data_IF_036010017270
#
_entry.id   IF_036010017270
#
_cell.length_a   1.000
_cell.length_b   1.000
_cell.length_c   1.000
_cell.angle_alpha   90.00
_cell.angle_beta   90.00
_cell.angle_gamma   90.00
#
_symmetry.space_group_name_H-M   'P 1'
#
loop_
_entity.id
_entity.type
_entity.pdbx_description
1 polymer ?
#
# COMPACT_ATOMS: atom_id res chain seq x y z
N UNK A 1 -14.45 20.48 1.23
CA UNK A 1 -15.31 19.06 1.75
C UNK A 1 -16.10 18.52 0.26
N UNK A 2 -14.87 17.58 -0.21
CA UNK A 2 -15.36 16.75 -1.27
C UNK A 2 -16.85 16.03 -0.96
N UNK A 3 -17.59 16.05 -1.80
CA UNK A 3 -18.47 14.33 -1.24
C UNK A 3 -17.81 12.98 -1.63
N UNK A 4 -18.21 12.39 -0.31
CA UNK A 4 -17.40 10.94 -0.78
C UNK A 4 -18.97 9.75 -1.01
N UNK A 5 -19.08 9.27 -2.35
CA UNK A 5 -19.93 8.01 -2.22
C UNK A 5 -19.56 7.24 -2.24
N UNK A 6 -20.16 6.34 -1.08
CA UNK A 6 -20.01 4.96 -0.74
C UNK A 6 -20.35 4.08 -2.24
N UNK A 7 -20.03 3.28 -2.36
CA UNK A 7 -20.28 2.51 -3.41
C UNK A 7 -20.66 0.86 -2.69
N UNK A 8 -21.69 0.25 -3.02
CA UNK A 8 -22.06 -1.00 -3.11
C UNK A 8 -22.59 -2.07 -4.11
N UNK A 9 -21.83 -3.11 -4.59
CA UNK A 9 -22.25 -4.07 -5.42
C UNK A 9 -22.58 -5.22 -5.12
N UNK A 10 -22.88 -6.01 -5.59
CA UNK A 10 -23.70 -7.47 -5.88
C UNK A 10 -22.34 -8.34 -5.34
N UNK A 11 -21.50 -8.01 -4.84
CA UNK A 11 -20.25 -8.94 -4.32
C UNK A 11 -21.06 -9.21 -2.99
N UNK A 12 -20.25 -10.67 -2.24
CA UNK A 12 -20.22 -11.04 -1.08
C UNK A 12 -19.89 -10.04 -0.18
N UNK A 13 -20.68 -9.81 1.26
CA UNK A 13 -21.02 -8.86 1.93
C UNK A 13 -19.09 -9.50 3.20
N UNK A 14 -18.15 -8.38 3.50
CA UNK A 14 -17.60 -8.69 4.43
C UNK A 14 -18.19 -8.97 5.50
N UNK A 15 -17.42 -10.04 6.40
CA UNK A 15 -17.66 -9.86 8.32
C UNK A 15 -17.09 -8.95 8.76
N UNK A 16 -16.00 -8.27 8.32
CA UNK A 16 -14.88 -7.15 8.63
C UNK A 16 -15.80 -5.70 8.46
N UNK A 17 -15.60 -4.67 9.46
CA UNK A 17 -15.97 -3.35 9.54
C UNK A 17 -15.35 -2.54 8.09
N UNK A 18 -16.08 -2.64 7.01
CA UNK A 18 -14.91 -1.80 5.92
C UNK A 18 -16.16 -1.30 4.61
N UNK A 19 -16.19 -0.75 3.57
CA UNK A 19 -17.20 -0.35 2.93
C UNK A 19 -16.77 -0.83 1.78
N UNK A 20 -17.14 -1.30 0.71
CA UNK A 20 -16.54 -2.01 -0.43
C UNK A 20 -15.67 -1.28 -1.23
N UNK A 21 -16.25 0.15 -1.52
CA UNK A 21 -15.51 1.17 -2.33
C UNK A 21 -15.87 2.85 -2.01
N UNK A 22 -15.11 3.54 -2.19
CA UNK A 22 -15.36 5.03 -1.70
C UNK A 22 -15.13 5.99 -3.46
N UNK A 23 -15.85 6.84 -3.69
CA UNK A 23 -15.26 7.47 -4.83
C UNK A 23 -15.79 8.87 -4.26
N UNK A 24 -14.71 9.70 -4.28
CA UNK A 24 -14.11 10.76 -4.19
C UNK A 24 -13.28 11.64 -5.14
N UNK A 25 -13.47 13.07 -5.33
CA UNK A 25 -12.98 13.73 -6.25
C UNK A 25 -12.09 13.37 -7.59
N UNK A 26 -13.42 12.51 -8.10
CA UNK A 26 -13.45 12.03 -9.32
C UNK A 26 -12.41 10.46 -9.25
N UNK A 27 -11.78 10.27 -8.10
CA UNK A 27 -10.94 8.90 -7.54
C UNK A 27 -12.08 7.62 -6.96
N UNK A 28 -11.77 6.58 -7.01
CA UNK A 28 -12.54 5.31 -6.72
C UNK A 28 -11.54 4.14 -6.02
N UNK A 29 -11.74 4.11 -5.11
CA UNK A 29 -10.78 3.92 -4.10
C UNK A 29 -11.68 2.41 -3.36
N UNK A 30 -11.60 1.04 -4.41
CA UNK A 30 -12.11 -0.14 -3.94
C UNK A 30 -11.39 -0.76 -2.36
N UNK A 31 -11.92 -1.33 -1.64
CA UNK A 31 -11.26 -2.11 -0.85
C UNK A 31 -10.15 -3.48 -1.12
N UNK A 32 -9.49 -4.21 -0.64
CA UNK A 32 -8.47 -4.87 -1.22
C UNK A 32 -9.49 -6.01 -1.33
N UNK A 33 -9.39 -7.06 -2.19
CA UNK A 33 -9.61 -8.37 -2.54
C UNK A 33 -9.25 -8.99 -2.49
N UNK A 34 -10.09 -10.29 -1.50
CA UNK A 34 -9.98 -11.76 -1.51
C UNK A 34 -10.54 -12.74 -1.80
N UNK A 35 -10.16 -14.14 -2.22
CA UNK A 35 -10.85 -14.93 -2.79
C UNK A 35 -11.94 -15.37 -1.96
N UNK A 36 -12.96 -14.69 -1.49
CA UNK A 36 -13.61 -15.26 -0.27
C UNK A 36 -15.20 -14.73 -0.55
N UNK A 37 -16.35 -15.62 -0.08
CA UNK A 37 -17.30 -15.48 -0.23
C UNK A 37 -18.01 -15.14 1.22
N UNK A 38 -16.92 -14.96 2.13
CA UNK A 38 -17.16 -14.64 3.40
C UNK A 38 -18.49 -15.42 4.63
N UNK A 39 -18.14 -16.86 3.62
CA UNK A 39 -19.53 -17.82 4.23
C UNK A 39 -18.50 -19.04 4.68
N UNK A 40 -17.59 -19.27 3.33
CA UNK A 40 -16.89 -20.19 3.17
C UNK A 40 -15.66 -20.48 3.46
N UNK A 41 -15.28 -19.05 3.50
CA UNK A 41 -13.94 -18.99 3.24
C UNK A 41 -13.66 -18.87 1.92
N UNK A 42 -12.64 -19.87 1.22
CA UNK A 42 -12.68 -19.90 -0.17
C UNK A 42 -13.71 -20.57 -1.15
N UNK A 43 -14.32 -19.93 -1.71
CA UNK A 43 -15.63 -20.62 -2.31
C UNK A 43 -14.98 -21.60 -3.35
N UNK A 44 -15.84 -22.59 -3.67
CA UNK A 44 -15.78 -23.99 -4.51
C UNK A 44 -14.98 -23.28 -5.91
N UNK A 45 -15.25 -22.34 -6.45
CA UNK A 45 -14.88 -21.82 -8.08
C UNK A 45 -13.53 -21.61 -8.06
N UNK A 46 -13.66 -20.61 -6.88
CA UNK A 46 -12.38 -20.10 -6.09
C UNK A 46 -11.23 -20.89 -5.77
N UNK A 47 -11.40 -22.66 -5.97
CA UNK A 47 -9.87 -23.62 -5.72
C UNK A 47 -10.14 -24.62 -6.41
N UNK A 48 -9.27 -25.55 -6.13
CA UNK A 48 -9.00 -27.03 -7.32
C UNK A 48 -10.36 -27.51 -7.28
N UNK A 49 -10.88 -28.23 -7.50
CA UNK A 49 -11.90 -29.50 -7.08
C UNK A 49 -10.89 -30.65 -5.82
N UNK A 50 -11.29 -30.44 -5.00
CA UNK A 50 -10.26 -31.34 -3.78
C UNK A 50 -10.56 -33.04 -4.72
N UNK A 51 -11.47 -33.44 -5.10
CA UNK A 51 -10.51 -34.88 -6.06
C UNK A 51 -10.25 -35.06 -6.94
N UNK A 52 -9.27 -33.70 -7.68
CA UNK A 52 -8.40 -33.46 -8.67
C UNK A 52 -7.48 -32.56 -8.40
N UNK A 53 -6.99 -32.92 -7.60
CA UNK A 53 -5.44 -32.06 -7.21
C UNK A 53 -4.37 -31.50 -7.59
N UNK A 54 -4.42 -32.17 -9.05
CA UNK A 54 -3.22 -32.00 -9.84
C UNK A 54 -3.95 -31.20 -11.21
N UNK A 55 -5.14 -31.10 -11.45
CA UNK A 55 -5.82 -30.21 -12.51
C UNK A 55 -6.66 -28.95 -11.98
N UNK A 56 -5.72 -27.39 -13.11
CA UNK A 56 -5.63 -26.40 -12.51
C UNK A 56 -4.90 -25.87 -11.65
N UNK A 57 -5.42 -24.52 -11.08
CA UNK A 57 -4.80 -23.75 -10.29
C UNK A 57 -5.09 -22.80 -8.94
N UNK A 58 -4.85 -23.22 -8.32
CA UNK A 58 -5.97 -21.95 -7.47
C UNK A 58 -5.67 -20.62 -7.32
N UNK A 59 -4.14 -20.55 -7.51
CA UNK A 59 -3.94 -18.65 -7.66
C UNK A 59 -4.41 -18.36 -8.94
N UNK A 60 -4.72 -18.94 -10.15
CA UNK A 60 -5.57 -18.81 -11.69
C UNK A 60 -6.85 -18.19 -10.93
N UNK A 61 -7.91 -19.59 -10.43
CA UNK A 61 -8.93 -19.80 -9.91
C UNK A 61 -9.14 -18.09 -8.79
N UNK A 62 -8.59 -18.10 -7.94
CA UNK A 62 -8.75 -17.07 -6.85
C UNK A 62 -8.15 -15.59 -7.39
N UNK A 63 -7.20 -15.43 -8.39
CA UNK A 63 -7.33 -14.09 -8.58
C UNK A 63 -8.16 -13.97 -10.26
N UNK A 64 -9.04 -14.66 -10.57
CA UNK A 64 -10.08 -14.81 -11.39
C UNK A 64 -11.71 -14.26 -10.85
N UNK A 65 -11.41 -15.08 -9.56
CA UNK A 65 -12.58 -14.76 -8.33
C UNK A 65 -12.55 -13.54 -7.96
N UNK A 66 -11.25 -12.99 -7.66
CA UNK A 66 -11.14 -11.13 -6.94
C UNK A 66 -11.29 -10.29 -8.16
N UNK A 67 -10.82 -10.49 -9.68
CA UNK A 67 -11.44 -9.30 -10.64
C UNK A 67 -12.28 -9.64 -11.06
N UNK A 68 -13.08 -10.67 -10.97
CA UNK A 68 -14.66 -10.21 -11.72
C UNK A 68 -15.31 -9.87 -10.18
N UNK A 69 -14.87 -9.82 -8.97
CA UNK A 69 -15.33 -8.91 -8.15
C UNK A 69 -15.09 -7.72 -7.98
N UNK A 70 -13.95 -7.04 -8.23
CA UNK A 70 -13.33 -5.43 -8.40
C UNK A 70 -13.93 -5.01 -10.04
N UNK A 71 -14.56 -5.71 -10.64
CA UNK A 71 -15.30 -5.86 -12.06
C UNK A 71 -16.69 -5.39 -11.35
N UNK A 72 -17.19 -5.44 -11.00
CA UNK A 72 -18.66 -5.91 -9.92
C UNK A 72 -18.67 -3.95 -9.18
N UNK A 73 -17.62 -4.20 -8.47
CA UNK A 73 -17.41 -2.72 -7.36
C UNK A 73 -17.18 -1.88 -8.49
N UNK A 74 -16.33 -1.89 -9.74
CA UNK A 74 -16.31 -0.71 -10.63
C UNK A 74 -17.49 -0.22 -11.31
N UNK A 75 -18.07 -1.38 -11.32
CA UNK A 75 -19.38 -1.44 -12.68
C UNK A 75 -20.21 -0.40 -11.78
N UNK A 76 -20.63 -0.78 -10.52
CA UNK A 76 -21.71 -0.22 -8.96
C UNK A 76 -21.02 1.32 -9.07
N UNK A 77 -19.50 1.65 -9.22
CA UNK A 77 -19.36 3.04 -9.41
C UNK A 77 -19.71 3.57 -9.93
N UNK A 78 -20.00 3.16 -11.55
CA UNK A 78 -20.18 3.73 -13.05
C UNK A 78 -18.97 3.79 -13.53
N UNK A 79 -17.69 2.84 -12.99
CA UNK A 79 -16.55 3.01 -13.75
C UNK A 79 -16.32 1.20 -14.58
N UNK A 80 -14.97 1.15 -14.73
CA UNK A 80 -14.67 -0.01 -15.32
C UNK A 80 -13.53 -0.73 -15.01
N UNK A 81 -12.77 -1.82 -14.79
CA UNK A 81 -11.32 -2.30 -14.79
C UNK A 81 -10.20 -1.41 -15.68
N UNK A 82 -10.94 -0.91 -17.01
CA UNK A 82 -9.80 -0.21 -17.64
C UNK A 82 -9.70 1.37 -17.11
N UNK A 83 -10.67 1.99 -16.22
CA UNK A 83 -10.02 2.71 -15.83
C UNK A 83 -9.27 3.01 -14.02
N UNK A 84 -8.38 1.53 -14.23
CA UNK A 84 -7.78 1.43 -13.27
C UNK A 84 -6.01 2.33 -13.06
N UNK A 85 -6.01 2.96 -12.21
CA UNK A 85 -4.56 3.81 -12.12
C UNK A 85 -3.51 3.22 -11.36
N UNK A 86 -3.87 2.63 -10.63
CA UNK A 86 -2.65 1.67 -9.70
C UNK A 86 -3.33 0.53 -8.74
N UNK A 87 -2.01 -0.15 -8.76
CA UNK A 87 -2.49 -1.85 -8.21
C UNK A 87 -1.65 -1.97 -7.21
N UNK A 88 -2.10 -2.48 -6.07
CA UNK A 88 -1.12 -3.89 -5.20
C UNK A 88 -1.74 -5.06 -4.97
N UNK A 89 -0.33 -5.61 -5.32
CA UNK A 89 -0.73 -7.32 -4.93
C UNK A 89 0.10 -8.01 -4.20
N UNK A 90 -0.97 -8.97 -2.96
CA UNK A 90 0.32 -8.90 -1.94
C UNK A 90 0.06 -10.66 -2.09
N UNK A 91 0.88 -11.51 -2.24
CA UNK A 91 1.26 -12.68 -1.72
C UNK A 91 1.54 -13.02 -0.96
N UNK A 92 0.85 -14.71 -0.45
CA UNK A 92 1.55 -15.08 0.19
C UNK A 92 2.62 -16.50 0.25
N UNK A 93 2.82 -16.83 -1.45
CA UNK A 93 3.55 -17.48 -1.69
C UNK A 93 4.19 -16.74 -3.32
N UNK A 94 5.54 -16.28 -3.88
CA UNK A 94 5.78 -15.18 -5.15
C UNK A 94 5.70 -16.31 -5.89
N UNK A 95 6.34 -17.57 -5.49
CA UNK A 95 6.11 -18.79 -7.05
C UNK A 95 4.59 -18.61 -7.44
N UNK A 96 3.46 -18.01 -6.98
CA UNK A 96 2.35 -18.00 -7.39
C UNK A 96 2.20 -16.69 -8.11
N UNK A 97 2.92 -15.90 -8.89
CA UNK A 97 3.52 -14.48 -9.41
C UNK A 97 3.06 -15.14 -10.97
N UNK A 98 3.39 -16.47 -11.60
CA UNK A 98 3.33 -16.86 -13.55
C UNK A 98 1.53 -16.97 -13.41
N UNK A 99 1.10 -17.35 -12.48
CA UNK A 99 -0.30 -17.53 -12.69
C UNK A 99 -0.99 -16.73 -12.16
N UNK A 100 -1.02 -15.83 -11.33
CA UNK A 100 -1.51 -14.52 -10.71
C UNK A 100 -1.20 -13.41 -12.65
N UNK A 101 -0.08 -13.69 -13.02
CA UNK A 101 0.14 -12.59 -14.07
C UNK A 101 -0.49 -12.92 -15.72
N UNK A 102 -0.84 -14.14 -15.90
CA UNK A 102 -1.38 -14.91 -16.57
C UNK A 102 -2.87 -14.32 -16.81
N UNK A 103 -3.30 -14.91 -15.50
CA UNK A 103 -4.86 -14.27 -15.40
C UNK A 103 -4.77 -12.29 -15.87
N UNK A 104 -3.85 -12.35 -14.73
CA UNK A 104 -4.21 -10.67 -14.79
C UNK A 104 -3.84 -10.08 -16.39
N UNK A 105 -3.09 -10.69 -17.25
CA UNK A 105 -3.39 -10.07 -18.81
C UNK A 105 -4.72 -9.86 -19.65
N UNK A 106 -5.63 -10.84 -19.06
CA UNK A 106 -6.68 -11.46 -19.54
C UNK A 106 -7.95 -9.62 -18.99
N UNK A 107 -7.49 -9.11 -18.38
CA UNK A 107 -8.90 -8.28 -17.52
C UNK A 107 -7.83 -6.81 -18.07
N UNK A 108 -6.73 -6.70 -18.41
CA UNK A 108 -5.93 -5.41 -18.62
C UNK A 108 -5.44 -5.44 -20.28
N UNK A 109 -5.67 -4.80 -21.23
CA UNK A 109 -5.21 -4.35 -22.25
C UNK A 109 -4.28 -3.24 -21.91
N UNK A 110 -4.42 -2.30 -21.27
CA UNK A 110 -3.41 -1.54 -21.00
C UNK A 110 -3.41 -0.94 -19.48
N UNK A 111 -2.42 -2.17 -18.77
CA UNK A 111 -2.04 -2.53 -17.41
C UNK A 111 -1.45 -1.15 -16.73
N UNK A 112 -1.93 -1.24 -15.04
CA UNK A 112 -1.67 -0.60 -14.34
C UNK A 112 -0.44 -0.32 -14.05
N UNK A 113 0.19 0.60 -13.26
CA UNK A 113 1.05 1.20 -12.54
C UNK A 113 0.58 -0.33 -11.27
N UNK A 114 1.77 -1.15 -11.10
CA UNK A 114 1.68 -2.05 -10.12
C UNK A 114 3.02 -2.28 -9.08
N UNK A 115 2.46 -2.64 -8.26
CA UNK A 115 3.16 -3.13 -6.95
C UNK A 115 3.40 -4.71 -6.52
N UNK A 116 4.18 -5.80 -6.25
CA UNK A 116 3.99 -6.59 -5.89
C UNK A 116 4.81 -7.54 -5.26
N UNK A 117 4.37 -7.72 -4.00
CA UNK A 117 5.02 -8.15 -2.83
C UNK A 117 4.76 -9.43 -1.94
N UNK A 118 5.47 -10.07 -1.34
CA UNK A 118 5.30 -11.15 -0.18
C UNK A 118 4.41 -10.43 1.08
N UNK A 119 3.63 -11.40 1.33
CA UNK A 119 2.87 -11.52 3.03
C UNK A 119 3.03 -12.22 3.47
N UNK A 120 3.33 -12.03 5.20
CA UNK A 120 3.26 -13.31 6.04
C UNK A 120 2.02 -14.38 6.00
N UNK A 121 0.63 -13.17 5.88
CA UNK A 121 -0.48 -13.69 5.69
C UNK A 121 -1.84 -12.98 5.20
N UNK A 122 -2.89 -13.82 4.89
CA UNK A 122 -3.83 -12.64 4.53
C UNK A 122 -5.35 -13.05 5.74
N UNK A 123 -5.98 -12.17 5.90
CA UNK A 123 -7.23 -12.54 6.84
C UNK A 123 -7.88 -13.29 6.88
N UNK A 124 -8.38 -14.40 5.48
CA UNK A 124 -9.38 -15.13 5.12
C UNK A 124 -8.20 -16.87 5.05
N UNK A 125 -8.39 -17.31 5.81
CA UNK A 125 -7.95 -18.92 5.13
C UNK A 125 -7.69 -19.33 4.12
N UNK A 126 -6.65 -19.90 3.66
CA UNK A 126 -6.59 -20.38 2.60
C UNK A 126 -5.98 -19.74 1.00
N UNK A 127 -6.43 -18.06 1.34
CA UNK A 127 -6.41 -17.43 0.16
C UNK A 127 -5.20 -16.98 -0.13
N UNK A 128 -4.57 -17.25 -1.16
CA UNK A 128 -3.10 -17.00 -1.67
C UNK A 128 -2.74 -15.53 -2.22
N UNK A 129 -4.02 -14.80 -2.34
CA UNK A 129 -3.72 -13.53 -3.19
C UNK A 129 -4.46 -12.26 -2.47
N UNK A 130 -4.28 -11.03 -1.92
CA UNK A 130 -5.00 -10.07 -2.19
C UNK A 130 -4.68 -8.71 -3.22
N UNK A 131 -5.52 -8.50 -4.05
CA UNK A 131 -5.62 -7.40 -5.18
C UNK A 131 -6.25 -6.22 -4.72
N UNK A 132 -5.32 -4.88 -4.50
CA UNK A 132 -5.78 -3.77 -4.17
C UNK A 132 -5.46 -2.16 -5.45
N UNK A 133 -7.02 -2.29 -5.53
CA UNK A 133 -7.04 -1.12 -6.76
C UNK A 133 -6.73 0.40 -6.23
N UNK A 134 -6.98 1.37 -7.30
CA UNK A 134 -7.17 2.60 -6.84
C UNK A 134 -7.89 2.51 -8.61
N UNK A 135 -9.23 3.23 -8.89
CA UNK A 135 -9.18 3.46 -10.13
C UNK A 135 -9.76 5.21 -10.57
N UNK A 136 -10.47 5.56 -11.14
CA UNK A 136 -11.28 7.37 -11.17
C UNK A 136 -12.88 6.63 -12.15
N UNK A 137 -13.68 7.65 -11.73
CA UNK A 137 -14.66 7.67 -12.51
C UNK A 137 -14.68 7.86 -14.21
N UNK A 138 -15.39 7.99 -14.74
CA UNK A 138 -14.97 8.06 -16.61
C UNK A 138 -14.62 9.47 -16.91
N UNK A 139 -15.45 10.18 -15.79
CA UNK A 139 -15.71 11.80 -15.93
C UNK A 139 -14.84 12.39 -15.45
N UNK A 140 -13.40 11.77 -15.08
CA UNK A 140 -12.18 12.47 -14.32
C UNK A 140 -11.69 12.95 -15.46
N UNK A 141 -11.78 12.21 -16.69
CA UNK A 141 -11.00 12.52 -17.73
C UNK A 141 -10.46 11.09 -18.81
N UNK A 142 -9.44 10.98 -19.70
CA UNK A 142 -8.77 10.18 -20.29
C UNK A 142 -6.92 9.88 -19.21
N UNK A 143 -6.92 9.06 -19.19
CA UNK A 143 -5.57 8.53 -17.93
C UNK A 143 -4.43 8.85 -19.03
N UNK A 144 -3.87 9.09 -18.80
CA UNK A 144 -2.32 9.00 -19.53
C UNK A 144 -1.02 8.03 -19.54
N UNK A 145 -0.80 7.02 -19.69
CA UNK A 145 0.34 6.21 -19.16
C UNK A 145 1.64 6.86 -19.59
N UNK A 146 2.47 7.13 -18.99
CA UNK A 146 3.59 6.88 -18.74
C UNK A 146 5.11 6.52 -19.10
N UNK A 147 5.80 6.37 -19.62
CA UNK A 147 7.16 5.81 -19.69
C UNK A 147 8.40 6.38 -19.76
N UNK A 148 9.38 5.88 -19.30
CA UNK A 148 10.66 6.77 -19.03
C UNK A 148 11.92 6.27 -19.75
N UNK A 149 13.29 6.77 -20.18
CA UNK A 149 14.04 5.59 -20.46
C UNK A 149 14.42 4.31 -19.32
N UNK A 150 13.63 4.29 -18.56
CA UNK A 150 13.96 3.24 -17.46
C UNK A 150 14.75 1.75 -18.24
N UNK A 151 15.14 0.49 -16.83
CA UNK A 151 14.83 -1.00 -17.76
C UNK A 151 12.88 -1.37 -18.04
N UNK A 152 12.92 -1.53 -19.23
CA UNK A 152 11.62 -2.01 -19.33
C UNK A 152 11.56 -3.32 -18.48
N UNK A 153 10.36 -3.32 -17.47
CA UNK A 153 9.86 -5.12 -16.64
C UNK A 153 9.86 -6.13 -17.71
N UNK A 154 9.58 -7.78 -17.02
CA UNK A 154 9.10 -8.34 -17.90
C UNK A 154 7.82 -8.49 -17.63
N UNK A 155 7.53 -8.14 -16.74
CA UNK A 155 6.26 -8.42 -16.08
C UNK A 155 5.08 -7.45 -17.10
N UNK A 156 3.58 -7.73 -16.84
CA UNK A 156 2.93 -6.63 -17.55
C UNK A 156 2.64 -5.42 -16.23
N UNK A 157 3.18 -4.45 -16.53
CA UNK A 157 2.26 -3.09 -15.47
C UNK A 157 2.87 -1.98 -16.56
N UNK A 158 2.48 -0.92 -16.54
CA UNK A 158 2.52 0.20 -16.92
C UNK A 158 3.94 1.05 -16.05
N UNK A 159 4.90 1.85 -16.31
CA UNK A 159 5.78 2.56 -14.92
C UNK A 159 5.13 3.48 -14.09
N UNK A 160 3.97 4.11 -15.13
CA UNK A 160 3.25 5.04 -14.28
C UNK A 160 2.13 5.96 -14.96
N UNK A 161 0.94 6.46 -14.29
CA UNK A 161 -0.32 6.60 -15.39
C UNK A 161 -0.47 7.71 -14.37
N UNK A 162 -0.91 9.16 -15.48
CA UNK A 162 -1.45 10.30 -14.72
C UNK A 162 -2.60 10.58 -15.14
N UNK A 163 -3.48 11.07 -13.77
CA UNK A 163 -4.94 10.78 -14.05
C UNK A 163 -5.44 12.25 -13.05
N UNK A 164 -6.09 13.18 -13.37
CA UNK A 164 -6.83 14.41 -12.75
C UNK A 164 -5.99 14.91 -11.85
N UNK A 165 -4.73 15.19 -12.73
CA UNK A 165 -3.51 15.80 -12.01
C UNK A 165 -2.51 14.64 -11.01
N UNK A 166 -2.99 13.67 -10.40
CA UNK A 166 -2.17 12.84 -9.63
C UNK A 166 -1.48 12.16 -10.52
N UNK A 167 -0.40 11.47 -10.41
CA UNK A 167 0.33 10.63 -11.00
C UNK A 167 0.70 9.14 -9.94
N UNK A 168 0.09 7.89 -10.37
CA UNK A 168 0.35 6.98 -9.57
C UNK A 168 1.68 5.81 -10.70
N UNK A 169 2.75 5.54 -9.70
CA UNK A 169 3.76 5.20 -10.19
C UNK A 169 3.56 3.72 -9.88
N UNK A 170 4.34 2.64 -10.62
CA UNK A 170 4.13 0.90 -10.10
C UNK A 170 5.79 1.29 -9.26
N UNK A 171 5.97 0.08 -8.09
CA UNK A 171 6.39 -0.37 -7.46
C UNK A 171 8.21 -0.22 -8.00
N UNK A 172 9.04 0.12 -7.82
CA UNK A 172 10.83 -0.23 -7.96
C UNK A 172 11.51 -0.83 -7.20
N UNK A 173 12.39 -1.47 -8.02
CA UNK A 173 13.37 -2.62 -7.59
C UNK A 173 14.05 -2.23 -8.28
N UNK A 174 15.32 -2.64 -7.40
CA UNK A 174 16.77 -2.46 -8.11
C UNK A 174 16.89 -3.36 -9.19
N UNK A 175 16.17 -3.25 -10.32
CA UNK A 175 16.65 -4.49 -10.98
C UNK A 175 16.44 -3.69 -12.43
N UNK A 176 17.71 -4.04 -13.27
CA UNK A 176 17.58 -4.00 -14.72
C UNK A 176 17.20 -5.09 -15.60
N UNK A 177 16.06 -5.76 -15.43
CA UNK A 177 15.38 -7.17 -16.08
C UNK A 177 16.21 -7.82 -16.87
N UNK A 178 17.35 -7.78 -16.53
CA UNK A 178 18.28 -8.82 -17.69
C UNK A 178 19.15 -9.77 -16.72
N UNK A 179 19.60 -8.78 -15.57
CA UNK A 179 20.60 -9.98 -14.71
C UNK A 179 20.39 -9.92 -13.40
N UNK A 180 18.73 -9.51 -13.14
CA UNK A 180 18.04 -9.35 -11.44
C UNK A 180 18.42 -7.93 -11.11
N UNK A 181 18.85 -7.89 -10.03
CA UNK A 181 19.53 -6.68 -9.53
C UNK A 181 20.65 -6.21 -10.49
N UNK A 182 20.48 -4.54 -10.90
CA UNK A 182 21.32 -4.62 -11.80
C UNK A 182 22.64 -4.29 -10.98
N UNK A 183 23.96 -4.75 -12.33
CA UNK A 183 25.44 -4.69 -11.26
C UNK A 183 25.86 -3.48 -10.86
N UNK A 184 25.63 -2.35 -10.98
CA UNK A 184 25.63 -1.10 -10.31
C UNK A 184 24.83 -0.58 -8.87
N UNK A 185 23.70 -1.61 -8.78
CA UNK A 185 23.13 -1.76 -7.28
C UNK A 185 23.31 -2.98 -6.28
N UNK A 186 24.56 -3.73 -6.92
CA UNK A 186 24.97 -4.60 -5.81
C UNK A 186 26.39 -4.40 -5.65
N UNK A 187 26.87 -4.72 -4.91
CA UNK A 187 28.35 -4.54 -4.20
C UNK A 187 28.96 -5.81 -5.13
N UNK A 188 30.58 -5.14 -5.23
CA UNK A 188 31.33 -6.15 -5.87
C UNK A 188 31.69 -7.48 -5.13
N UNK A 189 31.36 -8.20 -5.50
CA UNK A 189 31.43 -9.78 -5.33
C UNK A 189 32.88 -9.86 -4.97
N UNK A 190 33.93 -9.37 -5.23
CA UNK A 190 35.59 -9.26 -5.22
C UNK A 190 35.50 -8.74 -3.41
N UNK A 191 34.55 -7.60 -3.04
CA UNK A 191 34.83 -6.40 -2.03
C UNK A 191 33.75 -7.07 -1.32
N UNK A 192 33.32 -7.78 -0.82
CA UNK A 192 32.29 -7.82 -0.18
C UNK A 192 31.91 -7.25 1.46
N UNK A 193 32.65 -6.89 1.87
CA UNK A 193 32.97 -6.13 3.21
C UNK A 193 32.67 -4.47 2.62
N UNK A 194 32.84 -4.11 1.37
CA UNK A 194 32.74 -2.62 0.83
C UNK A 194 31.83 -2.07 0.75
N UNK A 195 30.92 -1.15 1.09
CA UNK A 195 29.51 -0.74 0.37
C UNK A 195 28.70 -1.25 1.32
N UNK A 196 27.55 -0.88 0.54
CA UNK A 196 26.00 -1.65 1.20
C UNK A 196 25.10 -1.74 0.02
N UNK A 197 24.95 -2.43 -0.18
CA UNK A 197 23.75 -3.22 -1.09
C UNK A 197 22.57 -2.43 -0.94
N UNK A 198 21.69 -2.18 0.23
CA UNK A 198 20.29 -1.66 0.63
C UNK A 198 20.71 -0.13 -0.08
N UNK A 199 21.81 0.73 0.19
CA UNK A 199 22.14 1.86 -0.33
C UNK A 199 22.08 2.00 -1.75
N UNK A 200 22.89 1.43 -2.48
CA UNK A 200 22.96 1.11 -4.30
C UNK A 200 21.74 0.56 -4.98
N UNK A 201 21.06 0.32 -3.78
CA UNK A 201 19.61 -0.43 -4.54
C UNK A 201 18.45 0.87 -4.34
N UNK A 202 18.86 1.77 -3.22
CA UNK A 202 17.74 2.34 -2.86
C UNK A 202 18.10 3.90 -3.45
N UNK A 203 19.64 4.04 -3.63
CA UNK A 203 20.11 5.07 -5.15
C UNK A 203 19.21 4.83 -6.24
N UNK A 204 19.72 3.24 -6.81
CA UNK A 204 19.26 3.08 -8.30
C UNK A 204 17.76 3.24 -8.33
N UNK A 205 17.05 2.80 -7.40
CA UNK A 205 15.57 3.21 -7.65
C UNK A 205 15.18 4.22 -7.49
N UNK A 206 15.68 5.16 -6.59
CA UNK A 206 15.74 6.59 -6.70
C UNK A 206 15.72 7.41 -7.91
N UNK A 207 16.78 7.22 -8.81
CA UNK A 207 17.10 7.92 -9.84
C UNK A 207 15.88 7.40 -10.93
N UNK A 208 15.53 6.00 -10.85
CA UNK A 208 14.94 5.38 -12.06
C UNK A 208 13.27 6.33 -11.35
N UNK A 209 12.95 6.22 -9.99
CA UNK A 209 11.85 6.99 -10.00
C UNK A 209 11.78 8.77 -10.15
N UNK A 210 13.34 9.28 -10.03
CA UNK A 210 13.36 10.32 -10.91
C UNK A 210 12.79 10.52 -12.50
N UNK A 211 13.29 9.69 -12.88
CA UNK A 211 12.86 9.30 -14.18
C UNK A 211 12.09 9.28 -14.94
N UNK A 212 11.08 8.49 -14.34
CA UNK A 212 9.82 8.66 -14.82
C UNK A 212 9.20 9.69 -14.42
N UNK A 213 9.57 10.07 -12.69
CA UNK A 213 8.50 11.55 -12.78
C UNK A 213 9.13 12.86 -13.81
N UNK A 214 9.93 13.01 -14.35
CA UNK A 214 10.47 13.73 -15.30
C UNK A 214 10.09 13.35 -16.68
N UNK A 215 9.33 12.39 -16.79
CA UNK A 215 8.68 12.13 -18.08
C UNK A 215 7.67 12.12 -18.20
N UNK A 216 6.84 12.35 -16.96
CA UNK A 216 5.40 13.06 -16.18
C UNK A 216 5.38 14.60 -16.23
N UNK A 217 6.27 15.24 -16.04
CA UNK A 217 6.78 16.58 -15.91
C UNK A 217 6.43 16.57 -14.23
N UNK A 218 7.03 15.77 -13.76
CA UNK A 218 7.04 16.06 -11.94
C UNK A 218 8.31 15.22 -11.34
N UNK A 219 8.63 15.61 -9.88
CA UNK A 219 9.75 15.75 -9.38
C UNK A 219 9.31 15.01 -7.43
N UNK A 220 10.93 15.12 -7.55
CA UNK A 220 10.62 13.89 -6.21
C UNK A 220 9.88 14.85 -5.21
N UNK A 221 9.87 16.32 -5.50
CA UNK A 221 9.45 17.40 -4.48
C UNK A 221 7.22 17.13 -4.89
N UNK A 222 7.34 16.49 -5.44
CA UNK A 222 5.89 16.58 -5.76
C UNK A 222 5.40 14.85 -4.91
N UNK A 223 6.15 14.02 -4.88
CA UNK A 223 5.61 13.08 -4.00
C UNK A 223 4.95 13.60 -2.59
N UNK A 224 3.23 12.72 -2.71
CA UNK A 224 3.07 12.82 -1.52
C UNK A 224 2.34 11.95 -1.14
N UNK A 225 3.09 10.40 -1.17
CA UNK A 225 2.64 9.31 -0.52
C UNK A 225 3.87 8.43 -1.02
N UNK A 226 4.56 7.56 -0.15
CA UNK A 226 5.50 6.73 -0.62
C UNK A 226 4.99 5.34 0.58
N UNK A 227 5.02 4.28 0.03
CA UNK A 227 5.88 2.53 1.28
C UNK A 227 6.49 2.47 0.48
N UNK A 228 7.51 1.85 1.17
CA UNK A 228 8.24 1.13 1.99
C UNK A 228 8.52 -0.48 1.70
N UNK A 229 8.59 -1.48 1.30
CA UNK A 229 8.58 -2.90 1.41
C UNK A 229 10.48 -2.99 1.65
N UNK A 230 10.66 -3.36 2.98
CA UNK A 230 12.43 -4.08 3.16
C UNK A 230 11.95 -5.45 3.16
N UNK A 231 12.73 -6.49 2.96
CA UNK A 231 12.91 -8.02 3.19
C UNK A 231 13.38 -8.24 4.64
N UNK A 232 14.73 -7.06 5.16
CA UNK A 232 15.07 -7.19 6.41
C UNK A 232 15.03 -5.24 7.01
N UNK A 233 14.77 -5.45 7.90
CA UNK A 233 14.39 -4.43 8.86
C UNK A 233 15.44 -3.50 9.17
N UNK A 234 16.33 -4.51 9.22
CA UNK A 234 17.96 -3.83 9.67
C UNK A 234 18.52 -2.93 8.57
N UNK A 235 18.00 -2.85 7.60
CA UNK A 235 18.88 -2.53 6.45
C UNK A 235 17.96 -0.71 6.41
N UNK A 236 16.77 -0.67 7.36
CA UNK A 236 16.19 0.80 7.17
C UNK A 236 17.23 2.09 7.15
N UNK A 237 18.07 2.05 8.75
CA UNK A 237 18.63 3.15 8.67
C UNK A 237 19.79 3.67 7.75
N UNK A 238 20.25 2.36 6.78
CA UNK A 238 20.94 2.64 5.72
C UNK A 238 20.12 3.10 4.39
N UNK A 239 18.78 2.34 4.54
CA UNK A 239 18.18 3.36 3.23
C UNK A 239 17.79 4.30 3.84
N UNK A 240 17.38 4.97 4.99
CA UNK A 240 17.05 6.40 5.53
C UNK A 240 18.11 7.25 5.31
N UNK A 241 19.20 7.08 5.52
CA UNK A 241 20.34 7.31 4.86
C UNK A 241 20.33 8.20 3.61
N UNK A 242 20.32 7.51 2.73
CA UNK A 242 20.28 7.92 1.32
C UNK A 242 18.94 8.59 1.20
N UNK A 243 17.50 8.07 1.80
CA UNK A 243 16.36 8.99 1.68
C UNK A 243 16.65 10.44 2.15
N UNK A 244 17.53 10.53 2.95
CA UNK A 244 17.36 12.32 3.45
C UNK A 244 18.33 12.67 2.28
N UNK A 245 19.23 12.37 1.55
CA UNK A 245 19.87 13.12 0.28
C UNK A 245 18.72 13.31 -0.45
N UNK A 246 17.93 12.25 -1.24
CA UNK A 246 16.85 12.82 -2.32
C UNK A 246 15.76 13.44 -1.52
N UNK A 247 15.43 13.53 -0.36
CA UNK A 247 14.08 14.08 0.04
C UNK A 247 14.71 15.15 1.22
N UNK A 248 14.82 16.51 0.86
CA UNK A 248 14.68 17.68 1.52
C UNK A 248 13.82 18.21 2.33
N UNK A 249 12.15 17.73 1.74
CA UNK A 249 10.72 17.87 2.35
C UNK A 249 10.34 16.36 1.72
N UNK A 250 10.30 15.70 3.16
CA UNK A 250 9.81 13.75 2.53
C UNK A 250 8.55 13.97 2.35
N UNK A 251 7.95 12.92 1.36
CA UNK A 251 6.54 12.65 1.65
C UNK A 251 6.35 11.80 2.80
N UNK A 252 4.92 11.93 3.01
CA UNK A 252 4.83 10.58 3.95
C UNK A 252 4.62 9.11 3.76
N UNK A 253 5.30 8.55 4.75
CA UNK A 253 6.23 7.23 4.06
C UNK A 253 5.58 6.12 5.27
N UNK A 254 5.11 5.27 4.32
CA UNK A 254 4.68 3.50 5.27
C UNK A 254 6.06 3.17 4.98
N UNK A 255 6.78 2.24 6.13
CA UNK A 255 8.09 1.31 5.90
C UNK A 255 7.42 0.25 6.81
N UNK A 256 7.46 -0.75 5.84
CA UNK A 256 6.93 -2.65 6.82
C UNK A 256 8.13 -3.37 6.17
N UNK A 257 8.11 -4.34 7.15
CA UNK A 257 8.75 -6.09 6.31
C UNK A 257 8.17 -6.58 5.44
N UNK A 258 8.40 -6.76 4.54
CA UNK A 258 8.00 -8.18 3.50
C UNK A 258 8.32 -9.24 3.64
N UNK A 259 7.38 -10.61 3.16
CA UNK A 259 8.14 -11.91 3.27
C UNK A 259 8.76 -11.92 1.76
N UNK A 260 9.11 -11.30 1.06
CA UNK A 260 10.19 -11.34 -0.25
C UNK A 260 9.31 -10.50 -1.24
N UNK A 261 10.38 -10.58 -2.25
CA UNK A 261 10.72 -9.26 -3.52
C UNK A 261 10.06 -10.68 -4.91
N UNK A 262 9.80 -9.79 -6.03
CA UNK A 262 10.04 -10.59 -7.07
C UNK A 262 11.33 -11.04 -7.88
N UNK A 263 12.52 -10.12 -7.73
CA UNK A 263 13.50 -10.28 -7.75
C UNK A 263 14.65 -10.53 -7.05
N UNK A 264 15.15 -11.58 -7.61
CA UNK A 264 15.88 -12.40 -6.54
C UNK A 264 17.04 -11.40 -6.00
N UNK A 265 17.50 -11.31 -4.71
CA UNK A 265 18.26 -10.33 -4.28
C UNK A 265 18.02 -8.74 -4.19
N UNK A 266 16.64 -8.48 -4.29
CA UNK A 266 16.41 -7.12 -4.39
C UNK A 266 15.87 -7.42 -2.55
N UNK A 267 16.36 -6.21 -2.25
CA UNK A 267 16.15 -5.96 -0.50
C UNK A 267 15.11 -4.95 0.02
N UNK A 268 14.63 -4.05 -1.60
CA UNK A 268 13.49 -2.57 -1.00
C UNK A 268 12.78 -2.69 -2.52
N UNK A 269 11.56 -2.57 -2.29
CA UNK A 269 10.60 -1.78 -3.13
C UNK A 269 10.00 -0.66 -2.77
N UNK A 270 9.93 0.50 -3.16
CA UNK A 270 9.81 1.75 -3.38
C UNK A 270 8.45 1.49 -4.46
N UNK A 271 7.41 2.16 -3.67
CA UNK A 271 6.20 2.44 -4.27
C UNK A 271 5.26 4.30 -4.11
N UNK A 272 5.36 4.86 -5.07
CA UNK A 272 4.99 6.25 -5.48
C UNK A 272 3.34 6.30 -5.34
N UNK A 273 3.04 7.73 -4.78
CA UNK A 273 2.25 8.34 -6.13
C UNK A 273 2.25 10.38 -5.76
N UNK A 274 2.23 10.61 -6.85
CA UNK A 274 3.28 12.33 -6.85
C UNK A 274 1.42 12.87 -7.48
N UNK A 275 2.61 14.13 -7.42
CA UNK A 275 1.20 15.07 -8.73
C UNK A 275 2.17 15.77 -9.89
N UNK A 276 1.73 16.09 -10.91
CA UNK A 276 1.60 16.87 -11.88
C UNK A 276 1.38 18.50 -11.60
N UNK A 277 2.67 19.35 -11.31
CA UNK A 277 2.42 20.46 -10.77
C UNK A 277 1.41 21.35 -11.90
N UNK A 278 0.96 22.28 -11.68
CA UNK A 278 -0.29 23.20 -12.13
C UNK A 278 -0.65 24.55 -11.66
N UNK A 279 -1.12 25.24 -12.12
CA UNK A 279 -1.03 26.31 -11.63
C UNK A 279 -2.40 26.54 -10.59
N UNK A 280 -1.97 26.68 -9.48
CA UNK A 280 -3.12 26.96 -7.95
C UNK A 280 -2.97 25.20 -6.90
N UNK A 281 -2.58 24.29 -7.84
CA UNK A 281 -1.90 23.12 -6.80
C UNK A 281 -1.07 23.42 -5.74
N UNK A 282 -0.78 23.64 -4.53
CA UNK A 282 -0.35 23.87 -3.55
C UNK A 282 0.04 22.23 -2.97
N UNK A 283 1.41 21.62 -2.63
CA UNK A 283 1.86 20.88 -1.97
C UNK A 283 1.97 21.53 -0.62
N UNK A 284 1.15 21.11 0.58
CA UNK A 284 0.94 21.72 1.61
C UNK A 284 1.53 20.26 2.59
N UNK A 285 2.59 20.77 3.71
CA UNK A 285 2.99 19.88 4.37
C UNK A 285 2.03 19.90 5.24
N UNK A 286 1.29 19.21 6.11
CA UNK A 286 0.64 18.45 7.16
C UNK A 286 1.45 18.51 8.81
N UNK A 287 1.72 19.29 9.61
CA UNK A 287 2.58 18.67 11.06
C UNK A 287 0.72 19.08 11.77
N UNK A 288 0.87 18.14 12.84
CA UNK A 288 -0.16 18.19 14.14
C UNK A 288 0.73 17.73 15.61
N UNK A 289 0.02 18.36 16.25
CA UNK A 289 0.78 17.96 18.30
C UNK A 289 1.30 16.46 18.11
N UNK A 290 1.26 15.72 17.22
CA UNK A 290 1.64 14.36 17.37
C UNK A 290 3.12 14.28 17.56
N UNK A 291 3.90 13.26 18.18
CA UNK A 291 5.16 12.68 18.47
C UNK A 291 5.86 12.41 17.44
N UNK A 292 6.95 13.79 17.17
CA UNK A 292 7.63 13.83 15.78
C UNK A 292 8.44 12.55 15.43
N UNK A 293 8.49 12.19 14.55
CA UNK A 293 9.36 11.07 13.91
C UNK A 293 10.82 11.43 13.73
N UNK A 294 11.39 10.08 14.33
CA UNK A 294 13.00 10.30 13.92
C UNK A 294 13.81 10.02 12.32
N UNK A 295 12.73 9.48 11.92
CA UNK A 295 12.84 9.08 10.75
C UNK A 295 12.49 10.10 9.22
N UNK A 296 13.09 10.37 8.25
CA UNK A 296 12.58 11.58 7.47
C UNK A 296 11.43 11.07 6.88
N UNK A 297 10.37 11.41 7.36
CA UNK A 297 9.69 11.70 6.56
C UNK A 297 8.39 12.72 6.96
N UNK A 298 6.93 13.22 6.34
CA UNK A 298 6.37 14.05 6.70
C UNK A 298 4.84 13.10 7.75
N UNK A 299 4.08 13.66 8.70
CA UNK A 299 2.95 13.31 8.55
C UNK A 299 1.80 13.28 8.08
N UNK A 300 1.66 14.05 7.36
CA UNK A 300 0.64 13.87 5.98
C UNK A 300 0.84 15.06 5.24
N UNK A 301 0.74 14.69 3.53
CA UNK A 301 0.51 16.30 2.65
C UNK A 301 -0.32 16.15 1.85
N UNK A 302 -0.98 17.12 2.08
CA UNK A 302 -2.34 18.10 1.31
C UNK A 302 -2.02 18.23 -0.09
N UNK A 303 -2.54 17.88 -1.37
CA UNK A 303 -2.86 18.48 -2.78
C UNK A 303 -4.18 18.24 -3.07
N UNK A 304 -4.42 19.18 -3.88
CA UNK A 304 -5.39 19.36 -4.08
C UNK A 304 -6.91 18.80 -2.95
N UNK A 305 -8.08 17.92 -3.22
CA UNK A 305 -8.95 17.64 -2.35
C UNK A 305 -7.96 16.59 -1.66
N UNK A 306 -6.89 16.28 -1.91
CA UNK A 306 -6.67 14.63 -0.76
C UNK A 306 -5.40 14.93 -0.06
N UNK A 307 -5.96 14.08 1.21
CA UNK A 307 -4.51 14.55 2.78
C UNK A 307 -4.22 13.07 2.29
N UNK A 308 -2.99 12.74 2.14
CA UNK A 308 -1.86 11.67 2.19
C UNK A 308 -1.64 11.66 3.21
N UNK A 309 -2.15 10.65 4.46
CA UNK A 309 -1.28 10.03 5.63
C UNK A 309 0.08 8.93 5.53
N UNK A 310 0.96 9.35 6.21
CA UNK A 310 2.24 8.72 6.82
C UNK A 310 1.56 7.45 7.48
N UNK A 311 2.14 5.90 7.53
CA UNK A 311 2.02 5.25 8.25
C UNK A 311 1.87 5.39 9.94
N UNK A 312 0.96 5.30 10.53
CA UNK A 312 1.21 5.49 12.01
C UNK A 312 1.56 4.31 12.43
N UNK A 313 2.42 4.18 13.88
CA UNK A 313 2.57 3.43 14.75
C UNK A 313 2.34 3.83 16.16
N UNK A 314 2.07 2.98 17.07
CA UNK A 314 2.04 3.44 18.42
C UNK A 314 3.08 3.42 19.07
N UNK A 315 3.65 5.08 18.52
CA UNK A 315 5.11 5.31 18.92
C UNK A 315 4.66 6.35 19.78
N UNK A 316 5.52 7.22 21.09
CA UNK A 316 6.19 8.47 21.23
C UNK A 316 7.28 8.76 20.16
N UNK A 317 8.29 8.01 19.67
CA UNK A 317 9.38 8.03 19.16
C UNK A 317 10.82 8.46 20.18
N UNK A 318 10.53 8.17 21.40
CA UNK A 318 11.37 8.36 22.59
C UNK A 318 11.65 7.36 23.79
N UNK A 319 10.58 6.41 23.92
CA UNK A 319 10.66 5.11 24.44
C UNK A 319 9.92 4.10 23.73
N UNK A 320 9.63 3.93 21.92
CA UNK A 320 8.92 3.15 21.33
C UNK A 320 7.21 3.44 22.05
N UNK A 321 6.76 2.09 21.77
CA UNK A 321 6.11 1.95 22.54
C UNK A 321 5.08 2.75 23.63
N UNK A 322 4.42 3.98 23.91
CA UNK A 322 4.05 4.69 24.95
C UNK A 322 3.47 3.45 26.39
N UNK A 323 3.57 4.20 27.09
CA UNK A 323 3.05 3.42 28.80
C UNK A 323 1.57 2.95 28.62
N UNK A 324 0.71 4.17 27.70
CA UNK A 324 -0.83 4.22 27.36
C UNK A 324 -0.90 3.36 26.56
N UNK A 325 -0.40 2.96 25.44
CA UNK A 325 -0.02 1.56 24.44
C UNK A 325 0.08 0.37 25.04
N UNK A 326 0.30 0.10 25.83
CA UNK A 326 0.60 -0.92 26.70
C UNK A 326 0.33 -1.69 27.72
N UNK A 327 0.13 -2.78 27.69
CA UNK A 327 -0.65 -3.33 28.81
C UNK A 327 0.41 -3.07 29.74
N UNK A 328 -0.27 -2.76 30.85
CA UNK A 328 0.84 -2.75 32.34
C UNK A 328 1.66 -4.13 33.00
N UNK A 329 2.86 -4.30 32.83
CA UNK A 329 3.69 -5.23 32.98
C UNK A 329 3.15 -6.50 34.00
N UNK A 330 3.22 -5.57 35.05
CA UNK A 330 2.87 -6.10 36.47
C UNK A 330 1.09 -6.74 36.35
N UNK A 331 0.23 -6.55 35.14
CA UNK A 331 -0.98 -7.07 34.40
C UNK A 331 -1.36 -7.62 33.47
N UNK A 332 -0.52 -8.89 33.23
CA UNK A 332 -0.49 -9.24 31.93
C UNK A 332 -1.58 -9.70 30.96
N UNK A 333 -2.68 -10.29 31.93
CA UNK A 333 -3.85 -10.72 31.61
C UNK A 333 -4.86 -9.42 31.83
N UNK A 334 -4.63 -8.17 31.65
CA UNK A 334 -5.98 -7.26 32.08
C UNK A 334 -5.29 -6.20 30.32
N UNK A 335 -6.62 -6.43 29.97
CA UNK A 335 -5.96 -5.33 28.47
C UNK A 335 -6.03 -6.19 27.55
N UNK A 336 -5.59 -5.40 26.20
CA UNK A 336 -5.46 -5.65 25.03
C UNK A 336 -4.14 -5.00 24.36
N UNK A 337 -3.07 -5.25 24.40
CA UNK A 337 -1.93 -4.37 23.47
C UNK A 337 -2.61 -3.71 22.48
N UNK A 338 -2.78 -4.93 21.60
CA UNK A 338 -3.57 -4.21 20.14
C UNK A 338 -4.37 -3.38 20.45
N UNK A 339 -5.24 -3.35 21.27
CA UNK A 339 -6.54 -2.33 21.23
C UNK A 339 -5.94 -0.85 21.61
N UNK A 340 -4.86 -1.64 22.20
CA UNK A 340 -4.52 0.20 22.43
C UNK A 340 -3.44 0.88 21.82
N UNK A 341 -2.99 -0.09 21.06
CA UNK A 341 -2.01 0.94 20.13
C UNK A 341 -2.99 0.99 18.70
N UNK A 342 -3.65 0.07 18.81
CA UNK A 342 -5.18 0.73 17.79
C UNK A 342 -5.63 2.08 17.91
N UNK A 343 -5.71 2.13 19.12
CA UNK A 343 -6.69 3.85 19.62
C UNK A 343 -5.71 4.18 20.01
N UNK A 344 -4.19 4.18 20.41
CA UNK A 344 -3.38 5.50 19.92
C UNK A 344 -3.11 6.34 18.63
N UNK A 345 -2.96 4.80 17.57
CA UNK A 345 -2.68 5.36 16.33
C UNK A 345 -4.41 6.13 15.75
N UNK A 346 -5.06 5.55 16.35
CA UNK A 346 -6.22 6.48 15.75
C UNK A 346 -6.41 7.34 16.58
N UNK A 347 -6.12 7.90 17.20
CA UNK A 347 -5.92 9.67 17.92
C UNK A 347 -4.77 10.53 17.23
N UNK A 348 -4.14 9.90 16.73
CA UNK A 348 -2.90 10.13 16.10
C UNK A 348 -3.32 10.96 15.14
N UNK A 349 -4.31 10.01 14.05
CA UNK A 349 -4.33 10.03 12.85
C UNK A 349 -5.45 10.75 12.85
N UNK A 350 -6.77 10.92 13.58
CA UNK A 350 -7.46 12.35 14.06
C UNK A 350 -6.87 13.13 14.31
N UNK A 351 -6.04 13.64 15.07
CA UNK A 351 -4.98 14.96 14.63
C UNK A 351 -4.40 15.07 13.86
N UNK A 352 -4.08 14.26 12.90
CA UNK A 352 -3.07 14.66 11.33
C UNK A 352 -4.11 15.37 10.64
N UNK A 353 -5.36 14.98 10.72
CA UNK A 353 -6.66 14.90 9.97
C UNK A 353 -6.85 16.20 10.15
N UNK A 354 -7.57 16.81 11.56
CA UNK A 354 -7.98 17.41 11.77
C UNK A 354 -6.66 18.79 11.48
N UNK A 355 -5.82 18.94 11.60
CA UNK A 355 -4.68 19.55 11.23
C UNK A 355 -4.41 20.00 9.63
N UNK A 356 -5.10 18.89 9.23
CA UNK A 356 -5.54 19.29 7.16
C UNK A 356 -6.48 19.79 7.10
N UNK A 357 -7.39 20.28 7.75
CA UNK A 357 -8.51 20.90 8.29
C UNK A 357 -9.54 19.70 7.49
N UNK A 358 -9.52 18.53 7.73
CA UNK A 358 -10.31 17.24 7.24
C UNK A 358 -10.67 16.84 8.64
N UNK A 359 -11.14 15.75 8.69
CA UNK A 359 -11.77 14.37 10.31
C UNK A 359 -11.48 13.02 9.58
N UNK A 360 -11.49 12.27 10.27
CA UNK A 360 -11.83 11.03 10.01
C UNK A 360 -13.04 10.15 9.40
N UNK A 361 -13.98 10.78 9.28
CA UNK A 361 -15.18 10.70 8.48
C UNK A 361 -15.00 11.07 7.04
N UNK A 362 -13.53 12.12 6.64
CA UNK A 362 -13.43 12.11 5.01
C UNK A 362 -12.61 11.35 4.58
N UNK A 363 -12.35 9.95 5.40
CA UNK A 363 -11.59 9.30 5.15
C UNK A 363 -12.09 8.12 3.66
N UNK A 364 -11.20 8.06 3.01
CA UNK A 364 -11.67 7.21 1.70
C UNK A 364 -10.67 5.98 1.52
N UNK A 365 -9.64 5.69 1.88
CA UNK A 365 -8.77 4.61 1.81
C UNK A 365 -8.16 4.20 2.94
N UNK A 366 -8.12 3.11 3.45
CA UNK A 366 -6.81 2.72 4.35
C UNK A 366 -5.98 1.48 3.87
N UNK A 367 -5.16 1.15 4.71
CA UNK A 367 -4.27 0.47 4.82
C UNK A 367 -3.63 -0.21 5.62
N UNK A 368 -3.54 -1.22 6.25
CA UNK A 368 -3.39 -1.83 7.55
C UNK A 368 -2.51 -2.88 7.81
N UNK A 369 -1.01 -2.89 8.32
CA UNK A 369 -0.12 -3.64 8.48
C UNK A 369 -0.42 -4.46 9.42
N UNK A 370 -0.10 -5.58 10.08
CA UNK A 370 -0.43 -6.53 11.12
C UNK A 370 0.75 -7.53 11.10
N UNK A 371 1.64 -7.53 12.40
CA UNK A 371 2.71 -8.24 12.61
C UNK A 371 2.17 -9.82 12.56
N UNK A 372 1.03 -10.05 13.52
CA UNK A 372 -0.09 -10.93 13.37
C UNK A 372 -1.35 -10.66 13.51
N UNK A 373 -2.29 -11.54 12.73
CA UNK A 373 -3.38 -11.93 12.27
C UNK A 373 -4.11 -12.72 13.10
N UNK A 374 -4.04 -13.12 13.95
CA UNK A 374 -4.54 -13.36 15.02
C UNK A 374 -5.21 -11.85 15.78
N UNK A 375 -4.50 -10.66 15.69
CA UNK A 375 -4.94 -9.48 16.42
C UNK A 375 -5.83 -8.74 15.75
N UNK A 376 -6.48 -8.79 14.57
CA UNK A 376 -7.57 -9.11 13.99
C UNK A 376 -8.62 -7.82 14.52
N UNK A 377 -9.34 -9.25 15.07
CA UNK A 377 -10.67 -9.09 16.13
C UNK A 377 -10.34 -7.61 17.06
N UNK A 378 -9.26 -7.87 17.76
CA UNK A 378 -8.88 -6.87 18.68
C UNK A 378 -9.12 -5.18 17.83
N UNK A 379 -8.11 -5.06 16.85
CA UNK A 379 -8.15 -4.11 16.06
C UNK A 379 -9.64 -3.58 15.47
N UNK A 380 -9.93 -4.91 14.93
CA UNK A 380 -11.34 -4.40 14.21
C UNK A 380 -12.23 -3.99 15.17
N UNK A 381 -12.59 -4.40 16.46
CA UNK A 381 -13.28 -3.55 17.64
C UNK A 381 -13.13 -2.19 18.21
N UNK A 382 -11.71 -1.87 18.04
CA UNK A 382 -11.46 -0.66 18.21
C UNK A 382 -11.75 0.36 17.08
N UNK A 383 -11.37 -0.40 15.86
CA UNK A 383 -11.76 0.49 14.19
C UNK A 383 -13.27 0.74 14.28
N UNK A 384 -13.94 0.05 14.77
CA UNK A 384 -15.65 0.61 14.79
C UNK A 384 -15.94 1.51 15.87
N UNK A 385 -15.09 1.93 16.38
CA UNK A 385 -14.97 3.43 17.72
C UNK A 385 -15.46 4.52 16.92
N UNK A 386 -14.44 4.26 15.62
CA UNK A 386 -13.52 5.40 15.01
C UNK A 386 -14.53 5.57 13.60
N UNK A 387 -15.11 4.76 13.23
CA UNK A 387 -16.00 5.00 11.99
C UNK A 387 -17.18 4.62 11.77
N UNK A 388 -18.40 5.73 12.21
CA UNK A 388 -19.65 5.42 11.86
C UNK A 388 -20.11 4.69 10.40
N UNK A 389 -19.24 5.16 9.52
CA UNK A 389 -19.54 4.48 8.12
C UNK A 389 -17.72 3.98 7.99
N UNK A 390 -17.12 2.96 8.31
CA UNK A 390 -15.70 2.66 7.84
C UNK A 390 -15.20 2.49 6.23
N UNK A 391 -13.93 3.41 6.30
CA UNK A 391 -13.78 3.48 4.53
C UNK A 391 -13.22 2.18 4.07
N UNK A 392 -13.36 1.91 2.66
CA UNK A 392 -12.18 0.39 2.33
C UNK A 392 -11.18 0.51 2.57
N UNK A 393 -10.69 -0.58 2.94
CA UNK A 393 -9.40 -1.16 3.80
C UNK A 393 -8.69 -2.28 3.29
N UNK A 394 -7.47 -2.36 2.81
CA UNK A 394 -6.69 -3.38 2.81
C UNK A 394 -5.79 -4.28 4.13
N UNK A 395 -6.15 -5.02 4.25
CA UNK A 395 -4.97 -5.51 5.87
C UNK A 395 -4.35 -6.99 5.29
N UNK A 396 -2.99 -6.92 5.90
CA UNK A 396 -2.13 -7.75 5.95
C UNK A 396 -1.26 -7.83 6.36
N UNK A 397 -0.66 -9.31 6.20
CA UNK A 397 0.35 -10.02 7.07
C UNK A 397 1.54 -8.82 6.99
N UNK A 398 2.17 -8.59 7.68
CA UNK A 398 4.08 -8.21 7.51
C UNK A 398 4.53 -8.71 8.33
N UNK A 399 5.79 -8.88 8.04
CA UNK A 399 7.57 -9.68 8.82
C UNK A 399 7.28 -8.65 9.87
N UNK A 400 6.96 -7.54 9.71
CA UNK A 400 7.83 -6.56 11.06
C UNK A 400 7.43 -5.17 10.95
N UNK A 401 7.71 -4.63 12.11
CA UNK A 401 7.54 -3.22 11.86
C UNK A 401 8.85 -2.08 12.79
N UNK A 402 9.03 -0.98 12.33
CA UNK A 402 10.45 -0.06 12.53
C UNK A 402 10.15 -0.05 13.95
N UNK A 403 9.46 -0.13 14.44
CA UNK A 403 9.42 0.30 16.09
C UNK A 403 9.12 -1.11 16.86
N UNK A 404 10.26 -1.51 18.39
CA UNK A 404 10.09 -2.91 18.54
C UNK A 404 8.58 -2.50 19.26
N UNK A 405 7.88 -3.84 19.77
CA UNK A 405 6.86 -3.87 20.52
C UNK A 405 5.45 -3.60 19.61
N UNK A 406 5.80 -2.80 18.47
CA UNK A 406 4.47 -2.33 17.52
C UNK A 406 3.74 -3.45 17.08
N UNK A 407 2.30 -3.56 17.09
CA UNK A 407 1.76 -5.05 16.30
C UNK A 407 1.04 -4.45 14.98
N UNK A 408 0.73 -3.07 14.84
CA UNK A 408 0.38 -2.78 14.28
C UNK A 408 0.58 -1.08 13.66
N UNK A 409 0.86 -0.97 12.14
CA UNK A 409 1.03 -0.37 11.24
C UNK A 409 -0.53 0.34 10.43
N UNK A 410 -0.73 1.74 10.73
CA UNK A 410 -2.26 2.12 9.74
C UNK A 410 -1.86 3.07 9.20
N UNK A 411 -2.14 3.27 7.78
CA UNK A 411 -1.76 4.35 6.80
C UNK A 411 -3.17 4.82 6.61
N UNK A 412 -3.76 6.35 6.62
CA UNK A 412 -5.57 6.91 5.35
C UNK A 412 -5.02 7.45 4.35
N UNK A 413 -5.96 7.44 3.33
CA UNK A 413 -6.18 8.39 2.45
C UNK A 413 -7.26 9.39 2.73
N UNK A 414 -7.36 10.83 2.98
CA UNK A 414 -9.11 10.94 2.94
C UNK A 414 -8.98 12.09 2.04
N UNK A 415 -9.61 12.83 2.27
CA UNK A 415 -9.61 14.05 1.67
C UNK A 415 -10.32 15.53 2.00
N UNK A 416 -10.82 16.68 2.07
CA UNK A 416 -11.08 18.14 2.51
C UNK A 416 -12.03 18.85 1.77
#
# INVERSE_FOLDING_TARGET
>A
MVEIKRVTSSNPKPLANYSEASLAGGLLFPAGQLASDFKTGVPAEARKHPAFPYYGSDIKLQTRYIMENLKRTFEAAGSSLKNVVKAQVFLTDLNDFSGFDEVWKEYFEVPPPRTTVGTTGLLIRDTLIEIDLVGYAPDLGVHRVVTSENPKPLANYSEAVEIGGLLFLAGQLASDFKTGVAPEARRDPAFPFYGSDIKLQTRYILENLKRTLAAAGSSLEQVVKAQVFLTDLKDFAAFDEVWRDYFKVPPPRTTVGTSGLLIKDTLIEIDLIAYVPKDGLTHEVITSANAKPIANYSEAVAVGPFVFAAGQLASDFKTGVPAEARKHPAFPYYGSDIKLQTRYIMENLKRTFEAAGSSLDQVVKAQVFLTDLNDFAGFDEVWREYFAVPPPRTTIGTSGLLIKDTLIEIDLIGVR
#
